data_IF_649414389674
#
_entry.id   IF_649414389674
#
_cell.length_a   1.000
_cell.length_b   1.000
_cell.length_c   1.000
_cell.angle_alpha   90.00
_cell.angle_beta   90.00
_cell.angle_gamma   90.00
#
_symmetry.space_group_name_H-M   'P 1'
#
loop_
_entity.id
_entity.type
_entity.pdbx_description
1 polymer ?
#
# COMPACT_ATOMS: atom_id res chain seq x y z
N UNK A 1 -6.23 -25.88 4.32
CA UNK A 1 -6.03 -26.45 2.80
C UNK A 1 -5.01 -26.92 2.99
N UNK A 2 -4.33 -27.66 2.24
CA UNK A 2 -3.16 -28.58 1.93
C UNK A 2 -1.85 -27.14 1.49
N UNK A 3 -0.67 -27.51 2.08
CA UNK A 3 -0.05 -26.56 1.82
C UNK A 3 0.53 -26.35 0.58
N UNK A 4 0.65 -27.40 -0.36
CA UNK A 4 0.89 -26.61 -1.78
C UNK A 4 -0.21 -25.91 -2.57
N UNK A 5 -1.47 -26.06 -2.24
CA UNK A 5 -2.54 -25.14 -2.49
C UNK A 5 -2.47 -24.16 -1.91
N UNK A 6 -1.80 -23.88 -0.89
CA UNK A 6 -1.63 -22.53 -0.62
C UNK A 6 -0.68 -21.77 -1.30
N UNK A 7 0.67 -22.80 -1.28
CA UNK A 7 1.82 -21.54 -2.20
C UNK A 7 1.73 -21.55 -3.26
N UNK A 8 1.04 -22.58 -4.54
CA UNK A 8 0.51 -22.41 -5.71
C UNK A 8 -0.73 -20.79 -5.43
N UNK A 9 -1.33 -20.90 -4.52
CA UNK A 9 -2.49 -19.74 -4.56
C UNK A 9 -1.79 -18.59 -4.31
N UNK A 10 -0.78 -18.29 -3.58
CA UNK A 10 -0.10 -17.04 -2.88
C UNK A 10 0.82 -17.10 -4.31
N UNK A 11 1.66 -18.01 -5.22
CA UNK A 11 2.53 -17.45 -6.41
C UNK A 11 1.12 -16.82 -7.56
N UNK A 12 -0.01 -17.16 -7.24
CA UNK A 12 -0.57 -17.04 -8.36
C UNK A 12 -1.14 -15.54 -8.44
N UNK A 13 -1.57 -15.30 -6.89
CA UNK A 13 -1.94 -13.66 -6.75
C UNK A 13 -0.95 -12.84 -7.19
N UNK A 14 0.18 -13.24 -6.44
CA UNK A 14 1.31 -12.40 -6.93
C UNK A 14 1.76 -11.88 -8.71
N UNK A 15 1.28 -13.09 -9.21
CA UNK A 15 1.78 -13.39 -10.78
C UNK A 15 1.00 -13.00 -11.39
N UNK A 16 -0.25 -12.82 -11.32
CA UNK A 16 -1.45 -11.89 -11.52
C UNK A 16 -1.56 -10.60 -11.68
N UNK A 17 -0.89 -10.48 -10.35
CA UNK A 17 -0.67 -8.40 -10.20
C UNK A 17 0.41 -8.15 -10.81
N UNK A 18 1.64 -8.87 -11.47
CA UNK A 18 2.52 -8.18 -11.92
C UNK A 18 1.94 -8.55 -13.24
N UNK A 19 1.21 -9.34 -14.08
CA UNK A 19 0.77 -9.91 -15.86
C UNK A 19 -0.41 -8.49 -15.81
N UNK A 20 -0.55 -7.96 -14.98
CA UNK A 20 -2.11 -7.29 -15.19
C UNK A 20 -1.15 -5.39 -14.70
N UNK A 21 -0.43 -5.25 -14.25
CA UNK A 21 0.56 -4.18 -13.94
C UNK A 21 0.94 -3.48 -15.52
N UNK A 22 1.08 -4.10 -16.43
CA UNK A 22 1.64 -3.56 -17.51
C UNK A 22 3.16 -2.85 -17.31
N UNK A 23 3.93 -4.00 -16.85
CA UNK A 23 5.59 -4.39 -16.40
C UNK A 23 6.13 -5.30 -17.57
N UNK A 24 5.38 -5.67 -18.17
CA UNK A 24 5.88 -6.84 -19.37
C UNK A 24 5.79 -6.25 -20.59
N UNK A 25 7.22 -6.59 -20.65
CA UNK A 25 7.68 -5.99 -22.53
C UNK A 25 6.74 -5.63 -23.33
N UNK A 26 5.35 -6.15 -23.49
CA UNK A 26 4.38 -6.46 -24.73
C UNK A 26 3.41 -5.48 -24.33
N UNK A 27 2.74 -4.94 -23.01
CA UNK A 27 1.36 -4.28 -23.00
C UNK A 27 1.95 -2.54 -22.55
N UNK A 28 2.26 -1.77 -23.16
CA UNK A 28 2.28 -0.55 -22.87
C UNK A 28 0.56 0.42 -23.20
N UNK A 29 -0.14 -0.10 -21.85
CA UNK A 29 -1.87 0.85 -22.34
C UNK A 29 -2.69 -0.36 -22.17
N UNK A 30 -2.65 -1.52 -21.58
CA UNK A 30 -3.53 -2.24 -20.99
C UNK A 30 -3.08 -3.12 -19.80
N UNK A 31 -3.16 -2.00 -18.96
CA UNK A 31 -3.20 -2.56 -17.41
C UNK A 31 -4.45 -3.00 -17.33
N UNK A 32 -5.10 -3.78 -15.65
CA UNK A 32 -6.28 -4.21 -15.75
C UNK A 32 -7.04 -3.28 -15.48
N UNK A 33 -7.83 -2.62 -16.86
CA UNK A 33 -8.81 -1.33 -16.34
C UNK A 33 -10.10 -1.61 -15.43
N UNK A 34 -10.98 -2.50 -15.94
CA UNK A 34 -12.21 -2.51 -15.37
C UNK A 34 -12.00 -3.55 -13.88
N UNK A 35 -11.18 -4.15 -13.77
CA UNK A 35 -10.79 -4.72 -12.02
C UNK A 35 -10.18 -4.16 -11.20
N UNK A 36 -9.23 -3.41 -11.43
CA UNK A 36 -8.83 -2.43 -11.08
C UNK A 36 -9.91 -1.11 -10.63
N UNK A 37 -10.72 -0.29 -11.53
CA UNK A 37 -11.80 0.46 -11.16
C UNK A 37 -12.88 -0.23 -10.25
N UNK A 38 -13.07 -1.49 -10.52
CA UNK A 38 -13.80 -2.30 -9.49
C UNK A 38 -13.18 -2.26 -8.00
N UNK A 39 -12.24 -2.40 -7.93
CA UNK A 39 -11.24 -2.29 -6.65
C UNK A 39 -11.10 -1.25 -6.29
N UNK A 40 -10.69 -0.18 -6.82
CA UNK A 40 -11.14 1.48 -6.70
C UNK A 40 -12.24 2.28 -6.07
N UNK A 41 -13.57 1.75 -7.21
CA UNK A 41 -14.35 1.54 -6.24
C UNK A 41 -15.03 1.27 -5.14
N UNK A 42 -15.04 -0.06 -4.83
CA UNK A 42 -14.96 -0.99 -3.49
C UNK A 42 -14.41 -0.53 -2.29
N UNK A 43 -13.09 0.01 -2.80
CA UNK A 43 -12.39 0.59 -1.32
C UNK A 43 -12.51 1.99 -1.27
N UNK A 44 -12.98 2.65 -2.64
CA UNK A 44 -13.63 4.00 -1.96
C UNK A 44 -15.09 4.03 -1.61
N UNK A 45 -16.15 3.14 -1.41
CA UNK A 45 -17.35 3.57 -1.38
C UNK A 45 -16.91 3.01 0.34
N UNK A 46 -16.16 2.06 0.79
CA UNK A 46 -15.59 1.70 1.80
C UNK A 46 -15.13 2.99 2.70
N UNK A 47 -14.13 3.95 2.12
CA UNK A 47 -13.59 4.74 3.46
C UNK A 47 -14.79 5.77 2.78
N UNK A 48 -15.75 6.23 1.95
CA UNK A 48 -17.03 6.72 2.00
C UNK A 48 -17.97 6.74 3.03
N UNK A 49 -18.13 4.94 3.25
CA UNK A 49 -19.12 4.32 4.19
C UNK A 49 -18.35 4.53 5.69
N UNK A 50 -17.16 4.70 6.09
CA UNK A 50 -16.49 4.89 7.39
C UNK A 50 -16.84 6.66 7.88
N UNK A 51 -16.22 7.26 6.59
CA UNK A 51 -16.68 8.89 6.81
C UNK A 51 -18.26 8.91 7.22
N UNK A 52 -19.41 8.43 6.48
CA UNK A 52 -20.69 8.80 6.69
C UNK A 52 -21.28 8.08 7.99
N UNK A 53 -19.85 7.10 9.08
CA UNK A 53 -20.12 6.48 10.16
C UNK A 53 -20.53 5.13 10.11
N UNK A 54 -20.49 4.45 9.40
CA UNK A 54 -20.14 3.08 9.08
C UNK A 54 -18.82 2.54 8.99
N UNK A 55 -19.09 1.46 10.47
CA UNK A 55 -17.31 0.85 10.11
C UNK A 55 -17.17 0.08 9.20
N UNK A 56 -16.46 0.45 8.15
CA UNK A 56 -15.87 -0.51 7.13
C UNK A 56 -14.42 -0.95 7.65
N UNK A 57 -13.90 -1.95 7.34
CA UNK A 57 -12.97 -2.51 7.09
C UNK A 57 -12.10 -3.08 5.74
N UNK A 58 -11.34 -2.50 5.22
CA UNK A 58 -10.73 -2.96 4.18
C UNK A 58 -8.65 -3.06 4.24
N UNK A 59 -7.87 -3.40 3.08
CA UNK A 59 -6.61 -3.57 3.65
C UNK A 59 -6.33 -2.03 2.33
N UNK A 60 -5.49 -1.34 3.18
CA UNK A 60 -5.14 -0.29 2.90
C UNK A 60 -3.28 -0.22 2.94
N UNK A 61 -2.34 0.60 2.28
CA UNK A 61 -1.23 0.48 2.23
C UNK A 61 -1.03 2.32 2.55
N UNK A 62 -0.69 1.96 3.90
CA UNK A 62 -0.37 3.60 4.29
C UNK A 62 0.89 3.45 6.02
N UNK A 63 1.52 4.43 5.76
CA UNK A 63 2.08 4.36 7.15
C UNK A 63 1.64 4.15 8.26
N UNK A 64 2.51 2.83 8.71
CA UNK A 64 1.86 1.30 9.93
C UNK A 64 3.34 0.92 10.97
N UNK A 65 3.06 1.20 11.73
CA UNK A 65 4.00 0.50 12.56
C UNK A 65 3.93 -1.32 12.99
N UNK A 66 2.80 -1.23 11.92
CA UNK A 66 2.41 -3.22 11.97
C UNK A 66 3.01 -3.50 11.42
N UNK A 67 4.47 -3.51 10.78
CA UNK A 67 5.76 -4.35 10.37
C UNK A 67 6.97 -3.72 10.96
N UNK A 68 7.31 -4.44 11.74
CA UNK A 68 8.54 -3.72 12.10
C UNK A 68 9.95 -3.51 11.23
N UNK A 69 10.54 -2.13 11.09
CA UNK A 69 11.37 -2.20 10.19
C UNK A 69 10.90 -1.58 8.58
N UNK A 70 10.01 -1.41 8.77
CA UNK A 70 9.17 -0.97 7.43
C UNK A 70 8.12 0.20 7.42
N UNK A 71 8.67 1.68 7.02
CA UNK A 71 7.29 2.42 7.67
C UNK A 71 6.41 2.91 7.09
N UNK A 72 5.79 1.93 6.00
CA UNK A 72 4.64 1.80 5.07
C UNK A 72 4.29 0.48 4.73
N UNK A 73 3.57 0.15 5.09
CA UNK A 73 2.91 -1.59 4.88
C UNK A 73 1.42 -1.60 4.94
N UNK A 74 1.52 -2.51 4.11
CA UNK A 74 -0.62 -2.96 3.74
C UNK A 74 -1.04 -3.71 4.58
N UNK A 75 -1.70 -2.74 5.71
CA UNK A 75 -2.26 -3.69 6.77
C UNK A 75 -3.33 -3.36 6.53
N UNK A 76 -4.58 -4.04 7.28
CA UNK A 76 -6.21 -4.12 7.65
C UNK A 76 -6.49 -2.98 8.21
N UNK A 77 -6.99 -2.44 7.98
CA UNK A 77 -7.70 -0.97 8.95
C UNK A 77 -9.17 -1.17 9.08
N UNK A 78 -9.64 -0.15 10.15
CA UNK A 78 -11.33 0.13 10.36
C UNK A 78 -11.15 1.47 9.62
N UNK A 79 -12.18 2.03 8.90
CA UNK A 79 -12.23 3.25 8.78
C UNK A 79 -13.76 3.94 9.49
N UNK A 80 -13.47 5.19 9.54
CA UNK A 80 -14.36 5.74 10.73
C UNK A 80 -14.39 7.10 10.10
N UNK A 81 -14.86 7.88 11.24
CA UNK A 81 -15.50 9.55 11.14
C UNK A 81 -14.68 10.44 10.35
N UNK A 82 -13.20 10.07 11.36
CA UNK A 82 -11.82 11.16 10.56
C UNK A 82 -10.89 10.05 9.76
N UNK A 83 -11.50 8.66 8.92
CA UNK A 83 -10.47 8.18 7.92
C UNK A 83 -10.20 7.35 9.09
N UNK A 84 -8.86 6.98 8.76
CA UNK A 84 -8.41 5.58 9.59
C UNK A 84 -8.16 5.42 11.06
N UNK A 85 -9.47 4.66 11.53
CA UNK A 85 -9.87 4.70 13.15
C UNK A 85 -8.67 3.87 13.92
N UNK A 86 -8.41 2.31 13.47
CA UNK A 86 -7.94 1.22 13.77
C UNK A 86 -6.70 0.44 12.61
N UNK A 87 -5.52 0.71 12.92
CA UNK A 87 -4.45 -0.62 12.17
C UNK A 87 -4.92 -1.70 13.11
N UNK A 88 -4.65 -3.05 12.23
CA UNK A 88 -5.14 -4.31 12.77
C UNK A 88 -3.83 -4.59 12.99
N UNK A 89 -3.08 -6.01 13.68
CA UNK A 89 -1.85 -6.44 13.22
C UNK A 89 -2.21 -7.52 12.25
N UNK A 90 -0.56 -7.75 11.49
CA UNK A 90 -1.01 -8.84 10.55
C UNK A 90 -1.38 -10.63 11.35
N UNK A 91 -1.27 -10.78 12.44
CA UNK A 91 -2.04 -11.57 13.31
C UNK A 91 -0.95 -13.05 13.12
N UNK A 92 -1.34 -14.13 13.38
CA UNK A 92 -0.09 -15.21 13.80
C UNK A 92 -0.21 -15.51 12.10
N UNK A 93 0.85 -15.68 11.36
CA UNK A 93 1.73 -16.11 10.22
C UNK A 93 2.09 -17.22 9.75
N UNK A 94 2.04 -18.07 9.02
CA UNK A 94 2.59 -19.72 9.04
C UNK A 94 4.73 -18.95 9.01
N UNK A 95 5.36 -20.25 9.31
CA UNK A 95 6.97 -20.15 9.31
C UNK A 95 7.18 -19.70 7.39
N UNK A 96 6.11 -20.38 6.69
CA UNK A 96 6.37 -20.04 5.00
C UNK A 96 6.46 -18.55 4.63
N UNK A 97 4.88 -18.34 5.37
CA UNK A 97 4.90 -16.42 5.49
C UNK A 97 5.60 -16.09 5.26
N UNK A 98 6.10 -15.92 7.02
CA UNK A 98 7.33 -15.25 7.88
C UNK A 98 8.86 -14.97 6.85
N UNK A 99 9.10 -16.31 6.19
CA UNK A 99 10.05 -16.04 5.24
C UNK A 99 10.16 -15.40 4.15
N UNK A 100 9.00 -15.70 3.69
CA UNK A 100 8.07 -14.19 2.60
C UNK A 100 8.51 -12.92 2.46
N UNK A 101 7.39 -12.86 4.15
CA UNK A 101 7.91 -11.13 4.69
C UNK A 101 9.18 -11.18 4.43
N UNK A 102 9.82 -11.69 5.48
CA UNK A 102 11.53 -11.04 5.23
C UNK A 102 12.12 -11.06 4.12
N UNK A 103 12.01 -11.79 3.29
CA UNK A 103 12.74 -11.28 1.73
C UNK A 103 11.78 -9.88 1.20
N UNK A 104 10.39 -9.77 1.42
CA UNK A 104 10.22 -8.89 0.49
C UNK A 104 10.29 -7.29 1.10
N UNK A 105 10.32 -7.48 2.47
CA UNK A 105 10.94 -6.43 3.33
C UNK A 105 11.79 -5.84 2.82
N UNK A 106 13.20 -6.67 2.35
CA UNK A 106 14.38 -5.61 2.57
C UNK A 106 14.20 -4.91 0.75
N UNK A 107 13.29 -5.85 -0.43
CA UNK A 107 13.16 -4.88 -1.46
C UNK A 107 11.87 -3.60 -1.31
N UNK A 108 10.78 -4.01 0.16
CA UNK A 108 9.57 -2.85 0.17
C UNK A 108 10.89 -1.29 0.94
N UNK A 109 11.63 -1.55 1.71
CA UNK A 109 12.06 -0.72 2.13
C UNK A 109 12.99 0.38 1.04
N UNK A 110 13.83 -0.79 -0.39
CA UNK A 110 14.36 -0.60 -1.10
C UNK A 110 13.61 0.59 -2.08
N UNK A 111 12.29 0.43 -2.26
CA UNK A 111 11.19 0.95 -3.40
C UNK A 111 10.54 1.97 -2.55
N UNK A 112 10.66 1.81 -1.17
CA UNK A 112 10.26 3.31 -0.34
C UNK A 112 11.28 4.17 -0.16
N UNK A 113 12.47 4.03 -0.23
CA UNK A 113 13.45 4.82 -0.34
C UNK A 113 13.52 6.09 -1.83
N UNK A 114 13.43 4.70 -2.72
CA UNK A 114 13.66 5.37 -4.16
C UNK A 114 12.35 6.57 -4.49
N UNK A 115 11.53 6.03 -4.09
CA UNK A 115 10.27 7.12 -3.97
C UNK A 115 10.10 8.46 -3.10
N UNK A 116 11.31 8.45 -1.89
CA UNK A 116 11.70 9.47 -1.51
C UNK A 116 13.05 10.52 -1.82
N UNK A 117 13.47 9.71 -2.76
CA UNK A 117 14.71 9.70 -3.28
C UNK A 117 14.31 10.80 -4.43
N UNK A 118 13.31 10.39 -5.51
CA UNK A 118 12.39 10.75 -6.52
C UNK A 118 11.48 12.16 -5.60
N UNK A 119 10.84 12.04 -4.73
CA UNK A 119 10.04 12.91 -4.38
C UNK A 119 10.68 14.50 -3.89
N UNK A 120 11.81 14.55 -3.17
CA UNK A 120 13.48 15.03 -3.04
C UNK A 120 13.94 16.25 -4.12
N UNK A 121 13.68 14.79 -5.31
CA UNK A 121 14.38 15.38 -6.29
C UNK A 121 13.34 16.02 -7.26
N UNK A 122 12.11 15.74 -7.23
CA UNK A 122 11.17 16.41 -7.84
C UNK A 122 10.14 17.28 -7.34
N UNK A 123 10.00 18.54 -7.54
CA UNK A 123 9.39 19.86 -7.20
C UNK A 123 7.87 19.86 -6.25
N UNK A 124 7.69 18.26 -5.93
CA UNK A 124 6.16 17.99 -4.78
C UNK A 124 6.83 18.63 -3.46
N UNK A 125 8.09 18.63 -3.33
CA UNK A 125 8.68 19.32 -1.53
C UNK A 125 8.16 21.20 -1.69
N UNK A 126 7.69 21.64 -2.71
CA UNK A 126 7.82 23.04 -2.65
C UNK A 126 6.62 23.40 -2.31
N UNK A 127 5.95 22.77 -1.29
CA UNK A 127 4.65 23.24 -0.66
C UNK A 127 4.55 23.43 0.66
N UNK A 128 5.57 23.55 1.38
CA UNK A 128 5.97 23.71 3.07
C UNK A 128 7.28 24.38 3.56
N UNK A 129 7.92 25.61 2.82
CA UNK A 129 8.41 26.86 3.20
C UNK A 129 7.10 27.98 3.38
N UNK A 130 6.78 28.48 4.51
CA UNK A 130 5.73 29.74 4.75
C UNK A 130 7.31 30.58 4.22
N UNK A 131 6.91 31.64 3.45
CA UNK A 131 7.40 32.88 3.23
C UNK A 131 7.47 33.40 4.49
N UNK A 132 8.76 33.56 4.46
CA UNK A 132 9.26 34.59 5.53
C UNK A 132 9.90 35.86 4.79
N UNK A 133 8.63 37.33 4.79
CA UNK A 133 9.03 38.28 4.28
C UNK A 133 10.21 39.41 5.04
N UNK A 134 10.98 39.34 5.31
CA UNK A 134 11.70 40.99 5.03
C UNK A 134 12.02 40.61 7.14
N UNK A 135 13.46 40.92 7.32
CA UNK A 135 14.16 41.96 8.35
C UNK A 135 15.79 41.97 8.60
N UNK A 136 16.22 43.16 8.04
CA UNK A 136 17.49 43.55 8.86
C UNK A 136 18.69 42.82 8.62
N UNK A 137 19.85 43.35 8.54
CA UNK A 137 20.69 44.84 8.61
C UNK A 137 21.29 44.99 7.29
#
# INVERSE_FOLDING_TARGET
IPEARRAAFLQSVQELSAENSGTGASSRGKGATLSQAYAAWRFGNAVLSGLAGEKTDEFCFLKSDACPGVSFFASKVTFGLAGVEKIHPIGKISTAEQAMLERIKAELVQDIQDGFDYAERTELSAGSTPTSPVSKA
#
